data_IF_179351062603
#
_entry.id   IF_179351062603
#
_cell.length_a   1.000
_cell.length_b   1.000
_cell.length_c   1.000
_cell.angle_alpha   90.00
_cell.angle_beta   90.00
_cell.angle_gamma   90.00
#
_symmetry.space_group_name_H-M   'P 1'
#
loop_
_entity.id
_entity.type
_entity.pdbx_description
1 polymer ?
#
# COMPACT_ATOMS: atom_id res chain seq x y z
N UNK A 1 1.20 13.15 0.37
CA UNK A 1 2.03 12.65 1.92
C UNK A 1 2.98 13.10 3.02
N UNK A 2 3.23 12.98 4.49
CA UNK A 2 3.76 13.51 5.22
C UNK A 2 5.03 12.25 6.47
N UNK A 3 5.81 12.47 6.73
CA UNK A 3 6.47 12.01 7.76
C UNK A 3 5.87 11.81 8.71
N UNK A 4 5.60 10.59 9.60
CA UNK A 4 4.80 10.11 9.93
C UNK A 4 5.81 9.40 11.63
N UNK A 5 6.37 10.38 12.38
CA UNK A 5 7.92 10.00 13.33
C UNK A 5 6.92 9.28 14.55
N UNK A 6 5.56 9.55 14.33
CA UNK A 6 4.70 9.14 15.64
C UNK A 6 4.86 7.18 15.51
N UNK A 7 4.81 6.75 14.20
CA UNK A 7 4.62 5.17 14.10
C UNK A 7 5.80 4.86 14.28
N UNK A 8 6.84 4.98 14.43
CA UNK A 8 8.28 4.44 14.54
C UNK A 8 8.82 4.10 15.85
N UNK A 9 8.78 2.39 15.33
CA UNK A 9 9.12 1.61 16.65
C UNK A 9 7.40 0.89 17.17
N UNK A 10 6.61 1.63 16.73
CA UNK A 10 5.30 1.02 16.37
C UNK A 10 4.72 -0.04 15.68
N UNK A 11 5.11 0.23 14.20
CA UNK A 11 4.70 -0.29 13.15
C UNK A 11 5.95 -0.98 12.70
N UNK A 12 5.94 -2.09 11.89
CA UNK A 12 7.30 -2.46 11.10
C UNK A 12 7.18 -1.93 9.70
N UNK A 13 8.31 -0.74 9.36
CA UNK A 13 8.15 -0.37 7.49
C UNK A 13 8.80 -1.96 7.03
N UNK A 14 7.97 -2.21 6.15
CA UNK A 14 8.32 -3.47 5.35
C UNK A 14 8.25 -2.93 3.96
N UNK A 15 8.38 -1.75 2.98
CA UNK A 15 8.35 -1.47 1.61
C UNK A 15 7.92 0.02 2.14
N UNK A 16 8.20 0.47 0.50
CA UNK A 16 8.18 1.97 0.05
C UNK A 16 7.90 1.67 -1.08
N UNK A 17 7.20 2.74 -1.15
CA UNK A 17 6.36 3.61 -2.84
C UNK A 17 7.62 3.95 -3.44
N UNK A 18 8.30 3.56 -4.79
CA UNK A 18 9.47 4.26 -5.63
C UNK A 18 8.81 4.59 -6.91
N UNK A 19 7.49 4.20 -7.36
CA UNK A 19 6.82 5.31 -8.47
C UNK A 19 4.95 4.73 -8.24
N UNK A 20 5.08 5.90 -8.58
CA UNK A 20 3.67 6.01 -8.77
C UNK A 20 2.59 7.03 -7.64
N UNK A 21 3.54 7.85 -7.04
CA UNK A 21 3.35 8.82 -5.79
C UNK A 21 1.89 8.93 -6.47
N UNK A 22 1.88 9.84 -7.34
CA UNK A 22 0.86 10.86 -7.95
C UNK A 22 -0.48 10.22 -8.19
N UNK A 23 -0.50 8.98 -8.20
CA UNK A 23 -1.88 8.08 -7.59
C UNK A 23 -1.45 7.73 -6.50
N UNK A 24 -1.10 7.79 -5.76
CA UNK A 24 -1.29 7.60 -4.06
C UNK A 24 -1.66 9.12 -3.63
N UNK A 25 -2.01 10.15 -3.79
CA UNK A 25 -2.22 11.28 -3.64
C UNK A 25 -3.40 11.60 -4.15
N UNK A 26 -3.53 11.05 -5.08
CA UNK A 26 -4.75 10.66 -5.91
C UNK A 26 -5.80 10.16 -4.43
N UNK A 27 -5.46 8.89 -4.69
CA UNK A 27 -6.31 8.61 -3.74
C UNK A 27 -6.74 8.73 -2.75
N UNK A 28 -5.57 9.44 -1.57
CA UNK A 28 -5.77 10.36 -0.28
C UNK A 28 -6.84 11.49 -0.49
N UNK A 29 -7.21 12.14 -2.03
CA UNK A 29 -7.69 13.13 -2.12
C UNK A 29 -8.86 13.13 -2.58
N UNK A 30 -9.88 11.46 -3.02
CA UNK A 30 -10.70 10.62 -3.55
C UNK A 30 -11.92 11.28 -2.25
N UNK A 31 -13.34 11.52 -2.70
CA UNK A 31 -14.33 11.85 -1.45
C UNK A 31 -14.64 10.71 -0.55
N UNK A 32 -14.45 10.78 0.50
CA UNK A 32 -14.48 10.18 1.45
C UNK A 32 -16.07 10.25 2.32
N UNK A 33 -16.50 9.32 2.87
CA UNK A 33 -17.89 9.39 3.89
C UNK A 33 -17.28 10.15 5.16
N UNK A 34 -18.33 9.80 6.42
CA UNK A 34 -18.00 10.39 7.34
C UNK A 34 -16.98 9.51 8.60
N UNK A 35 -16.89 8.25 8.15
CA UNK A 35 -15.95 7.48 8.69
C UNK A 35 -14.42 7.51 8.13
N UNK A 36 -14.22 8.42 7.23
CA UNK A 36 -12.80 8.16 6.06
C UNK A 36 -12.95 7.05 4.88
N UNK A 37 -13.68 7.14 4.67
CA UNK A 37 -14.34 5.52 3.83
C UNK A 37 -14.40 6.39 1.90
N UNK A 38 -13.65 6.00 1.42
CA UNK A 38 -13.48 6.13 0.17
C UNK A 38 -15.47 5.88 -0.62
N UNK A 39 -16.01 6.84 -1.16
CA UNK A 39 -17.52 6.48 -1.26
C UNK A 39 -17.37 5.65 -2.70
N UNK A 40 -16.20 5.56 -3.55
CA UNK A 40 -15.95 4.31 -4.59
C UNK A 40 -14.89 3.82 -4.04
N UNK A 41 -15.04 2.07 -4.34
CA UNK A 41 -14.09 1.34 -3.71
C UNK A 41 -12.95 1.30 -4.50
N UNK A 42 -11.83 1.41 -3.57
CA UNK A 42 -10.24 1.37 -4.17
C UNK A 42 -9.96 0.02 -4.23
N UNK A 43 -9.80 -0.90 -5.02
CA UNK A 43 -9.69 -2.15 -5.41
C UNK A 43 -8.22 -2.66 -6.14
N UNK A 44 -7.59 -3.34 -5.78
CA UNK A 44 -6.56 -3.67 -6.32
C UNK A 44 -6.65 -5.13 -7.36
N UNK A 45 -6.38 -4.74 -8.85
CA UNK A 45 -6.70 -5.58 -9.56
C UNK A 45 -6.17 -6.84 -10.04
N UNK A 46 -4.94 -6.44 -9.83
CA UNK A 46 -3.35 -7.37 -10.27
C UNK A 46 -2.15 -6.65 -9.44
N UNK A 47 -1.65 -7.87 -8.80
CA UNK A 47 -0.39 -7.67 -7.88
C UNK A 47 0.48 -8.46 -9.25
N UNK A 48 1.70 -8.06 -9.15
CA UNK A 48 2.84 -8.94 -9.40
C UNK A 48 4.29 -8.55 -8.79
N UNK A 49 4.83 -9.74 -8.50
CA UNK A 49 6.31 -9.37 -7.79
C UNK A 49 7.06 -9.55 -8.44
N UNK A 50 7.94 -8.91 -8.61
CA UNK A 50 9.71 -9.38 -9.35
C UNK A 50 10.53 -9.66 -8.38
N UNK A 51 10.38 -10.93 -8.69
CA UNK A 51 11.83 -11.56 -7.63
C UNK A 51 12.79 -11.50 -8.21
N UNK A 52 13.40 -10.76 -8.61
CA UNK A 52 14.74 -9.87 -8.88
C UNK A 52 16.05 -11.24 -8.98
N UNK A 53 15.05 -12.83 -9.67
CA UNK A 53 16.08 -13.97 -10.26
C UNK A 53 16.12 -14.91 -8.92
N UNK A 54 15.23 -14.80 -7.96
CA UNK A 54 15.12 -15.48 -7.08
C UNK A 54 14.02 -16.28 -7.13
N UNK A 55 14.09 -17.79 -6.89
CA UNK A 55 13.11 -18.65 -6.41
C UNK A 55 12.40 -18.59 -5.11
N UNK A 56 11.45 -18.36 -4.75
CA UNK A 56 10.52 -18.64 -3.61
C UNK A 56 9.38 -19.48 -3.36
N UNK A 57 9.40 -20.34 -2.50
CA UNK A 57 8.95 -21.80 -2.64
C UNK A 57 7.69 -21.56 -2.20
N UNK A 58 6.24 -21.63 -2.98
CA UNK A 58 4.85 -21.61 -2.32
C UNK A 58 4.53 -21.51 -0.65
N UNK A 59 3.64 -20.35 -0.70
CA UNK A 59 3.40 -19.85 0.84
C UNK A 59 2.99 -21.03 1.38
N UNK A 60 3.32 -22.07 2.76
CA UNK A 60 2.38 -22.66 3.42
C UNK A 60 1.14 -22.51 3.77
N UNK A 61 0.35 -22.97 3.00
CA UNK A 61 -1.36 -22.94 4.02
C UNK A 61 -1.48 -23.91 5.42
N UNK A 62 -1.75 -22.71 6.23
CA UNK A 62 -2.27 -23.28 7.59
C UNK A 62 -3.42 -22.90 7.30
#
# INVERSE_FOLDING_TARGET
>A
HQDAPHLDGAYAAFGRVIEGMDVVDAIAESYVDYADRPQEDMIMKSVTVETFGEEYPDPEKI
#
